data_IF_421556749525
#
_entry.id   IF_421556749525
#
_cell.length_a   1.000
_cell.length_b   1.000
_cell.length_c   1.000
_cell.angle_alpha   90.00
_cell.angle_beta   90.00
_cell.angle_gamma   90.00
#
_symmetry.space_group_name_H-M   'P 1'
#
loop_
_entity.id
_entity.type
_entity.pdbx_description
1 polymer ?
#
# COMPACT_ATOMS: atom_id res chain seq x y z
N UNK A 1 0.27 -1.83 21.55
CA UNK A 1 -0.08 -1.31 19.77
C UNK A 1 -1.52 -1.14 19.09
N UNK A 2 -1.21 -0.29 18.40
CA UNK A 2 -2.28 -0.27 17.53
C UNK A 2 -2.74 -1.64 16.93
N UNK A 3 -4.20 -2.16 17.18
CA UNK A 3 -4.21 -3.54 16.71
C UNK A 3 -4.04 -3.90 14.84
N UNK A 4 -3.39 -3.86 14.23
CA UNK A 4 -3.35 -4.24 12.38
C UNK A 4 -4.82 -5.21 12.43
N UNK A 5 -5.75 -4.26 12.04
CA UNK A 5 -6.49 -5.14 11.31
C UNK A 5 -6.25 -5.37 9.61
N UNK A 6 -6.28 -6.52 9.54
CA UNK A 6 -5.53 -7.01 8.36
C UNK A 6 -6.99 -6.96 7.34
N UNK A 7 -7.90 -7.62 7.66
CA UNK A 7 -9.13 -7.40 7.13
C UNK A 7 -9.47 -5.84 6.41
N UNK A 8 -9.49 -4.87 6.90
CA UNK A 8 -9.64 -3.77 6.63
C UNK A 8 -8.65 -3.12 5.92
N UNK A 9 -7.59 -3.42 6.11
CA UNK A 9 -6.19 -2.98 5.19
C UNK A 9 -6.37 -3.43 3.90
N UNK A 10 -6.83 -5.06 3.98
CA UNK A 10 -6.47 -5.44 2.64
C UNK A 10 -7.99 -4.86 1.81
N UNK A 11 -9.11 -4.92 2.32
CA UNK A 11 -9.85 -3.67 1.72
C UNK A 11 -10.07 -2.77 1.17
N UNK A 12 -9.05 -2.06 1.55
CA UNK A 12 -8.74 -0.58 1.24
C UNK A 12 -7.84 -0.39 0.29
N UNK A 13 -6.84 -1.61 0.29
CA UNK A 13 -5.49 -2.18 -0.91
C UNK A 13 -6.66 -2.37 -2.27
N UNK A 14 -7.44 -3.43 -2.08
CA UNK A 14 -8.54 -3.95 -3.25
C UNK A 14 -8.92 -2.63 -3.84
N UNK A 15 -10.03 -1.97 -3.17
CA UNK A 15 -10.06 -0.12 -3.62
C UNK A 15 -9.04 0.19 -4.81
N UNK A 16 -7.83 0.26 -4.33
CA UNK A 16 -6.91 1.24 -4.60
C UNK A 16 -6.59 0.24 -5.67
N UNK A 17 -6.38 -0.96 -5.63
CA UNK A 17 -5.97 -1.86 -6.75
C UNK A 17 -6.96 -1.60 -7.85
N UNK A 18 -8.40 -1.66 -7.78
CA UNK A 18 -9.42 -1.44 -8.44
C UNK A 18 -9.35 -0.61 -9.40
N UNK A 19 -9.30 1.17 -8.69
CA UNK A 19 -8.71 2.57 -9.22
C UNK A 19 -7.72 2.51 -10.19
N UNK A 20 -6.53 1.98 -9.69
CA UNK A 20 -4.98 1.77 -10.59
C UNK A 20 -5.56 1.06 -12.31
N UNK A 21 -6.48 -0.30 -11.88
CA UNK A 21 -6.80 -0.99 -12.98
C UNK A 21 -7.96 -0.37 -14.16
N UNK A 22 -8.39 0.98 -13.17
CA UNK A 22 -9.41 1.98 -14.49
C UNK A 22 -8.76 2.70 -15.03
N UNK A 23 -7.70 3.08 -14.25
CA UNK A 23 -6.55 4.24 -14.26
C UNK A 23 -4.72 3.60 -14.59
N UNK A 24 -4.72 2.72 -15.72
CA UNK A 24 -3.54 2.44 -15.77
C UNK A 24 -2.37 3.38 -16.37
N UNK A 25 -1.15 3.22 -15.37
CA UNK A 25 0.05 4.01 -15.56
C UNK A 25 0.08 5.17 -14.37
N UNK A 26 -0.90 5.61 -13.65
CA UNK A 26 -1.62 6.64 -12.74
C UNK A 26 -1.18 6.26 -11.64
N UNK A 27 -0.54 6.84 -10.35
CA UNK A 27 -0.39 6.64 -9.11
C UNK A 27 -1.24 7.01 -8.55
N UNK A 28 -2.40 5.83 -7.68
CA UNK A 28 -2.92 6.19 -6.55
C UNK A 28 -2.15 5.37 -5.11
N UNK A 29 -2.65 6.88 -4.48
CA UNK A 29 -2.41 6.87 -3.04
C UNK A 29 -3.46 6.57 -2.31
N UNK A 30 -3.04 5.38 -1.28
CA UNK A 30 -3.99 4.46 -0.67
C UNK A 30 -3.51 4.89 1.58
N UNK A 31 -4.23 5.82 1.65
CA UNK A 31 -4.43 6.09 3.07
C UNK A 31 -4.56 5.53 3.91
N UNK A 32 -3.51 5.18 5.01
CA UNK A 32 -4.05 4.38 6.31
C UNK A 32 -3.85 5.35 7.74
N UNK A 33 -4.73 6.50 7.95
CA UNK A 33 -4.38 7.11 8.70
C UNK A 33 -3.92 6.83 10.32
N UNK A 34 -4.75 5.63 10.88
CA UNK A 34 -4.37 4.82 11.86
C UNK A 34 -2.79 4.37 12.16
N UNK A 35 -2.23 4.01 10.95
CA UNK A 35 -1.16 3.42 10.99
C UNK A 35 -0.12 4.71 10.50
N UNK A 36 -0.23 5.79 10.15
CA UNK A 36 0.26 7.41 10.18
C UNK A 36 0.77 6.88 8.19
N UNK A 37 0.11 5.90 7.59
CA UNK A 37 1.45 5.58 6.85
C UNK A 37 0.20 5.46 5.44
N UNK A 38 0.90 5.59 4.19
CA UNK A 38 0.11 5.58 2.95
C UNK A 38 1.21 5.08 1.81
N UNK A 39 0.49 4.33 1.26
CA UNK A 39 0.70 3.33 -0.03
C UNK A 39 0.74 4.01 -1.34
N UNK A 40 1.63 4.09 -2.45
CA UNK A 40 1.72 4.36 -3.65
C UNK A 40 1.53 3.33 -4.32
N UNK A 41 0.30 3.29 -5.27
CA UNK A 41 -0.36 2.03 -6.08
C UNK A 41 -0.15 2.56 -7.28
N UNK A 42 0.74 1.39 -8.42
CA UNK A 42 0.62 1.88 -9.94
C UNK A 42 0.42 0.49 -10.23
N UNK A 43 -0.34 0.36 -11.50
CA UNK A 43 -0.39 -0.45 -12.26
C UNK A 43 -0.47 -0.59 -13.78
N UNK A 44 0.78 -1.28 -14.29
CA UNK A 44 0.78 -0.52 -15.90
C UNK A 44 0.03 -1.29 -16.90
N UNK A 45 0.11 -0.96 -18.13
CA UNK A 45 -1.19 -1.52 -19.32
C UNK A 45 -0.91 -2.95 -19.19
N UNK A 46 -0.09 -3.36 -19.35
CA UNK A 46 0.08 -4.79 -19.22
C UNK A 46 -0.04 -5.68 -18.08
N UNK A 47 -0.14 -5.36 -17.00
CA UNK A 47 -0.45 -6.20 -16.29
C UNK A 47 -1.78 -5.85 -15.19
N UNK A 48 -2.70 -4.87 -15.69
CA UNK A 48 -3.81 -4.09 -15.17
C UNK A 48 -4.83 -5.69 -14.93
N UNK A 49 -4.78 -6.78 -16.15
CA UNK A 49 -5.81 -8.01 -16.05
C UNK A 49 -5.15 -9.06 -15.52
N UNK A 50 -3.79 -8.99 -15.29
CA UNK A 50 -3.10 -9.90 -14.59
C UNK A 50 -4.07 -10.38 -12.76
N UNK A 51 -4.79 -11.29 -12.53
CA UNK A 51 -5.19 -11.88 -12.13
C UNK A 51 -4.48 -11.89 -10.75
N UNK A 52 -3.09 -13.16 -11.15
CA UNK A 52 -2.14 -13.05 -10.19
C UNK A 52 -1.15 -12.23 -9.43
N UNK A 53 -0.77 -11.37 -10.42
CA UNK A 53 0.06 -10.10 -10.40
C UNK A 53 -1.22 -9.15 -9.57
N UNK A 54 -1.97 -8.92 -9.60
CA UNK A 54 -2.75 -8.07 -8.83
C UNK A 54 -3.08 -8.06 -7.15
N UNK A 55 -3.06 -9.99 -7.09
CA UNK A 55 -3.33 -10.58 -5.60
C UNK A 55 -2.39 -10.92 -4.71
N UNK A 56 -0.78 -10.97 -5.37
CA UNK A 56 0.53 -10.59 -5.23
C UNK A 56 0.57 -8.98 -4.89
N UNK A 57 0.39 -8.42 -5.44
CA UNK A 57 0.56 -6.92 -5.45
C UNK A 57 -0.38 -6.44 -3.59
N UNK A 58 -1.27 -6.54 -3.84
CA UNK A 58 -2.25 -6.43 -2.38
C UNK A 58 -2.17 -7.49 -1.09
N UNK A 59 -1.37 -8.45 -1.43
CA UNK A 59 -0.47 -9.11 0.07
C UNK A 59 0.41 -9.14 -0.34
N UNK A 60 1.56 -8.71 -0.93
CA UNK A 60 2.75 -8.06 -0.30
C UNK A 60 2.62 -6.68 0.10
N UNK A 61 1.72 -5.75 0.03
CA UNK A 61 1.37 -4.66 0.44
C UNK A 61 1.01 -4.84 2.03
N UNK A 62 -0.30 -5.43 1.93
CA UNK A 62 -0.37 -5.91 3.59
C UNK A 62 0.80 -6.23 4.33
N UNK A 63 1.86 -7.23 4.15
CA UNK A 63 2.57 -7.46 4.46
C UNK A 63 3.53 -6.61 4.92
N UNK A 64 3.59 -5.48 3.97
CA UNK A 64 5.08 -4.24 4.37
C UNK A 64 4.25 -3.47 4.74
N UNK A 65 2.55 -3.37 5.09
CA UNK A 65 2.55 -2.19 6.29
C UNK A 65 2.07 -2.81 7.45
N UNK A 66 1.93 -4.73 7.53
CA UNK A 66 1.77 -4.96 8.94
C UNK A 66 3.88 -5.08 9.70
N UNK A 67 4.82 -4.77 8.23
CA UNK A 67 6.15 -4.72 8.58
C UNK A 67 6.40 -3.24 8.96
N UNK A 68 6.08 -2.18 8.76
CA UNK A 68 6.10 -0.85 8.93
C UNK A 68 5.52 -0.53 10.54
N UNK A 69 3.91 -1.16 10.55
CA UNK A 69 3.44 -0.88 11.56
C UNK A 69 4.13 -2.07 13.13
N UNK A 70 4.91 -2.56 12.93
CA UNK A 70 6.02 -3.37 13.67
C UNK A 70 6.88 -2.02 13.77
N UNK A 71 7.23 -1.41 12.90
CA UNK A 71 8.82 -0.38 12.81
C UNK A 71 9.90 -1.08 12.28
N UNK A 72 9.79 -1.96 11.28
CA UNK A 72 10.12 -2.84 10.52
C UNK A 72 10.11 -1.69 8.88
N UNK A 73 11.52 -2.18 7.85
CA UNK A 73 11.48 -2.05 7.13
C UNK A 73 10.48 -2.46 6.14
N UNK A 74 9.63 -1.75 4.78
CA UNK A 74 9.16 -2.61 4.02
C UNK A 74 10.13 -3.81 2.62
N UNK A 75 9.96 -4.89 2.63
CA UNK A 75 10.87 -5.77 2.17
C UNK A 75 10.23 -6.57 0.48
N UNK A 76 8.94 -6.04 0.19
CA UNK A 76 8.23 -6.10 -1.22
C UNK A 76 8.17 -5.58 -2.17
N UNK A 77 9.35 -4.10 -2.31
CA UNK A 77 9.29 -3.16 -3.24
C UNK A 77 7.76 -2.14 -2.81
N UNK A 78 6.86 -2.32 -1.94
CA UNK A 78 6.39 -1.32 -1.92
C UNK A 78 6.40 0.07 -1.03
N UNK A 79 6.25 0.73 -1.84
CA UNK A 79 6.53 2.30 -1.20
C UNK A 79 5.76 2.94 -0.18
N UNK A 80 6.19 2.71 1.27
CA UNK A 80 5.39 3.14 2.34
C UNK A 80 5.77 3.99 2.78
N UNK A 81 4.74 5.38 2.74
CA UNK A 81 5.02 6.85 3.09
C UNK A 81 5.09 7.00 4.68
N UNK A 82 5.08 7.97 5.64
CA UNK A 82 4.35 8.16 6.53
C UNK A 82 3.45 9.67 6.29
N UNK A 83 2.11 9.39 6.63
CA UNK A 83 1.05 10.23 6.38
C UNK A 83 1.54 11.86 6.47
N UNK A 84 2.25 11.87 7.98
CA UNK A 84 2.98 13.20 8.45
C UNK A 84 4.23 13.02 8.80
N UNK A 85 5.27 13.35 9.11
CA UNK A 85 6.76 13.75 8.40
C UNK A 85 6.85 15.11 9.16
N UNK A 86 7.16 14.91 10.06
CA UNK A 86 8.28 16.39 10.25
C UNK A 86 9.69 15.74 10.50
N UNK A 87 10.69 16.05 9.36
CA UNK A 87 11.93 16.44 9.33
C UNK A 87 12.55 17.19 9.95
N UNK A 88 12.95 16.96 11.15
CA UNK A 88 13.91 17.70 11.77
C UNK A 88 15.75 17.79 11.46
N UNK A 89 16.12 18.74 10.68
CA UNK A 89 17.25 19.03 10.50
C UNK A 89 18.31 20.05 11.30
N UNK A 90 19.46 19.53 11.72
CA UNK A 90 20.18 20.37 12.56
C UNK A 90 21.54 20.22 12.06
#
# INVERSE_FOLDING_TARGET
MTHFDEEAVLDLLERGIQLTQDNPGEVVRVEFTKLNACVDLSVDWEDRQDPTFLASLALSAVEDLKRHARGLEPRFGTSVHPLCSLVLRG
#
